data_IF_768879769803
#
_entry.id   IF_768879769803
#
_cell.length_a   1.000
_cell.length_b   1.000
_cell.length_c   1.000
_cell.angle_alpha   90.00
_cell.angle_beta   90.00
_cell.angle_gamma   90.00
#
_symmetry.space_group_name_H-M   'P 1'
#
loop_
_entity.id
_entity.type
_entity.pdbx_description
1 polymer ?
#
# COMPACT_ATOMS: atom_id res chain seq x y z
N UNK A 1 2.90 -14.29 -10.15
CA UNK A 1 1.93 -13.17 -10.17
C UNK A 1 1.59 -12.38 -9.22
N UNK A 2 2.85 -11.98 -8.40
CA UNK A 2 2.37 -10.73 -6.96
C UNK A 2 3.21 -9.77 -8.52
N UNK A 3 4.14 -9.76 -9.21
CA UNK A 3 4.39 -9.12 -10.23
C UNK A 3 3.68 -8.08 -11.00
N UNK A 4 2.76 -9.54 -11.86
CA UNK A 4 1.61 -9.10 -12.75
C UNK A 4 0.32 -8.24 -12.10
N UNK A 5 0.04 -8.71 -11.00
CA UNK A 5 -0.73 -7.65 -10.55
C UNK A 5 -0.05 -6.43 -10.00
N UNK A 6 0.97 -6.42 -9.42
CA UNK A 6 1.37 -4.63 -9.23
C UNK A 6 1.45 -4.24 -10.68
N UNK A 7 1.76 -4.81 -11.42
CA UNK A 7 1.98 -4.07 -13.04
C UNK A 7 0.59 -3.71 -13.53
N UNK A 8 -0.51 -4.67 -13.52
CA UNK A 8 -2.10 -4.19 -13.41
C UNK A 8 -2.55 -3.17 -12.71
N UNK A 9 -2.18 -3.46 -11.20
CA UNK A 9 -2.53 -1.91 -10.40
C UNK A 9 -2.33 -1.06 -10.86
N UNK A 10 -0.80 -1.15 -10.64
CA UNK A 10 -0.42 0.63 -11.69
C UNK A 10 -0.99 1.40 -12.10
N UNK A 11 -1.10 0.30 -13.39
CA UNK A 11 -1.81 0.66 -14.48
C UNK A 11 -3.27 1.14 -14.32
N UNK A 12 -4.32 0.22 -13.55
CA UNK A 12 -5.24 0.70 -13.37
C UNK A 12 -5.59 1.90 -12.60
N UNK A 13 -4.19 1.78 -11.33
CA UNK A 13 -4.59 3.38 -10.62
C UNK A 13 -4.33 4.23 -11.70
N UNK A 14 -3.23 4.55 -12.38
CA UNK A 14 -3.04 5.86 -12.90
C UNK A 14 -3.89 5.83 -14.13
N UNK A 15 -4.93 5.30 -14.52
CA UNK A 15 -5.87 5.80 -15.80
C UNK A 15 -7.17 5.98 -14.59
N UNK A 16 -7.55 5.52 -13.64
CA UNK A 16 -8.90 5.83 -12.47
C UNK A 16 -9.11 6.60 -11.62
N UNK A 17 -7.42 7.24 -11.33
CA UNK A 17 -7.21 8.09 -10.22
C UNK A 17 -6.48 9.35 -10.56
N UNK A 18 -5.95 10.12 -9.48
CA UNK A 18 -5.25 10.54 -9.51
C UNK A 18 -4.10 11.07 -8.31
N UNK A 19 -4.24 9.68 -7.60
CA UNK A 19 -3.05 9.12 -6.81
C UNK A 19 -2.09 9.05 -7.74
N UNK A 20 -0.85 9.82 -6.68
CA UNK A 20 0.33 9.27 -7.22
C UNK A 20 1.39 8.21 -7.23
N UNK A 21 1.37 7.50 -8.26
CA UNK A 21 1.71 6.29 -8.01
C UNK A 21 3.27 6.36 -9.31
N UNK A 22 4.11 5.08 -9.16
CA UNK A 22 4.97 4.80 -10.28
C UNK A 22 4.40 4.46 -11.69
N UNK A 23 5.38 5.15 -12.88
CA UNK A 23 4.85 5.24 -13.75
C UNK A 23 5.36 3.33 -14.28
N UNK A 24 4.52 2.87 -14.65
CA UNK A 24 4.91 1.43 -15.16
C UNK A 24 5.68 1.57 -16.86
N UNK A 25 6.88 0.53 -16.65
CA UNK A 25 6.98 0.95 -18.62
C UNK A 25 7.27 -0.45 -18.68
N UNK A 26 7.70 -2.05 -18.13
CA UNK A 26 7.46 -3.30 -18.35
C UNK A 26 7.46 -4.34 -17.22
N UNK A 27 6.53 -5.59 -17.71
CA UNK A 27 6.59 -6.39 -16.92
C UNK A 27 7.08 -7.64 -17.20
N UNK A 28 8.15 -8.38 -17.64
CA UNK A 28 8.53 -9.39 -18.82
C UNK A 28 9.85 -10.47 -18.09
N UNK A 29 9.62 -11.75 -18.77
CA UNK A 29 10.37 -12.78 -18.03
C UNK A 29 11.72 -12.86 -19.04
N UNK A 30 12.80 -12.93 -18.06
CA UNK A 30 13.79 -13.26 -18.59
C UNK A 30 14.23 -14.94 -19.24
N UNK A 31 15.72 -14.57 -19.62
CA UNK A 31 15.84 -15.73 -20.55
C UNK A 31 15.71 -17.19 -19.90
N UNK A 32 15.50 -16.80 -18.13
CA UNK A 32 15.71 -18.26 -17.16
C UNK A 32 14.11 -18.52 -16.35
N UNK A 33 13.68 -17.30 -16.91
CA UNK A 33 11.96 -17.17 -16.72
C UNK A 33 12.02 -16.48 -15.70
N UNK A 34 12.69 -15.80 -14.87
CA UNK A 34 12.57 -14.61 -13.96
C UNK A 34 11.70 -13.43 -14.47
N UNK A 35 10.71 -13.28 -13.74
CA UNK A 35 9.98 -12.34 -14.04
C UNK A 35 10.37 -10.82 -13.16
N UNK A 36 10.82 -9.90 -14.41
CA UNK A 36 10.84 -8.58 -13.89
C UNK A 36 9.95 -7.49 -14.29
N UNK A 37 10.00 -6.73 -13.12
CA UNK A 37 9.38 -5.52 -13.27
C UNK A 37 9.93 -4.14 -13.19
N UNK A 38 9.56 -3.48 -14.47
CA UNK A 38 10.36 -2.34 -14.17
C UNK A 38 9.66 -0.94 -14.18
N UNK A 39 9.58 0.14 -13.72
CA UNK A 39 8.97 1.48 -13.06
C UNK A 39 9.99 2.49 -12.87
N UNK A 40 9.35 3.57 -13.03
CA UNK A 40 9.64 4.88 -12.66
C UNK A 40 10.57 4.68 -11.43
N UNK A 41 11.41 5.05 -11.01
CA UNK A 41 11.87 5.46 -9.78
C UNK A 41 11.64 6.64 -8.98
N UNK A 42 11.07 6.69 -8.44
CA UNK A 42 10.04 7.43 -7.29
C UNK A 42 11.69 8.33 -6.47
N UNK A 43 11.69 9.56 -6.61
CA UNK A 43 13.03 10.38 -5.55
C UNK A 43 12.59 10.38 -4.13
N UNK A 44 13.16 10.09 -3.20
CA UNK A 44 12.63 10.50 -1.73
C UNK A 44 13.45 9.14 -1.16
N UNK A 45 12.80 9.27 0.18
CA UNK A 45 12.42 8.02 1.43
C UNK A 45 11.28 7.23 1.43
N UNK A 46 11.48 6.63 2.33
CA UNK A 46 10.05 6.28 2.70
C UNK A 46 9.21 7.24 4.05
N UNK A 47 8.04 6.95 4.37
CA UNK A 47 7.74 7.78 5.25
C UNK A 47 8.00 7.44 6.75
N UNK A 48 8.36 5.64 6.56
CA UNK A 48 8.95 5.03 7.91
C UNK A 48 10.73 5.13 8.08
N UNK A 49 10.93 5.93 7.09
CA UNK A 49 12.78 6.43 7.51
C UNK A 49 12.92 7.77 7.87
N UNK A 50 11.82 8.42 7.95
CA UNK A 50 12.29 9.48 8.06
C UNK A 50 12.72 10.10 9.15
N UNK A 51 11.97 9.28 9.86
CA UNK A 51 12.97 9.67 11.35
C UNK A 51 14.24 9.38 11.96
N UNK A 52 14.43 8.85 10.97
CA UNK A 52 16.51 8.36 11.20
C UNK A 52 17.26 8.98 11.11
N UNK A 53 17.33 10.07 10.14
CA UNK A 53 17.69 11.38 9.87
C UNK A 53 17.16 12.85 9.46
N UNK A 54 17.64 13.98 10.75
CA UNK A 54 16.51 14.90 10.47
C UNK A 54 16.73 15.89 9.07
N UNK A 55 15.57 15.93 8.35
CA UNK A 55 15.47 16.95 7.17
C UNK A 55 15.40 18.48 7.57
N UNK A 56 15.09 18.74 8.49
CA UNK A 56 15.60 20.30 8.74
C UNK A 56 15.07 21.08 8.10
N UNK A 57 13.57 20.72 8.44
CA UNK A 57 12.47 21.60 7.77
C UNK A 57 11.94 22.85 8.29
N UNK A 58 12.01 23.65 7.84
CA UNK A 58 12.32 25.41 7.45
C UNK A 58 11.10 26.03 8.91
N UNK A 59 11.83 26.25 9.60
CA UNK A 59 10.41 27.13 10.83
C UNK A 59 10.24 26.14 12.16
N UNK A 60 10.97 24.69 12.26
CA UNK A 60 10.94 24.25 13.27
C UNK A 60 11.95 23.56 13.86
N UNK A 61 11.85 23.02 15.43
CA UNK A 61 13.34 23.16 16.12
C UNK A 61 13.89 21.22 15.77
N UNK A 62 14.95 21.64 15.36
CA UNK A 62 15.62 19.95 14.87
C UNK A 62 16.83 20.12 15.54
N UNK A 63 17.38 18.74 15.14
CA UNK A 63 18.31 18.23 15.82
C UNK A 63 19.29 18.51 14.61
N UNK A 64 20.86 17.91 15.10
CA UNK A 64 21.65 17.95 13.83
C UNK A 64 22.48 16.84 14.13
N UNK A 65 21.82 15.54 14.19
CA UNK A 65 22.34 14.33 13.63
C UNK A 65 21.13 13.29 14.66
N UNK A 66 20.94 11.88 14.06
CA UNK A 66 20.30 10.79 14.96
C UNK A 66 19.08 11.33 14.53
N UNK A 67 18.24 10.48 15.57
CA UNK A 67 16.60 10.52 15.58
C UNK A 67 16.07 11.67 15.72
N UNK A 68 14.86 12.12 14.69
CA UNK A 68 14.01 13.16 14.53
C UNK A 68 12.67 13.13 14.49
N UNK A 69 12.28 13.09 15.54
CA UNK A 69 10.69 12.79 16.23
C UNK A 69 9.74 14.10 15.82
N UNK A 70 10.52 14.96 15.46
CA UNK A 70 9.66 16.61 14.89
C UNK A 70 9.48 16.33 13.28
N UNK A 71 10.66 15.40 12.49
CA UNK A 71 10.34 14.93 10.81
C UNK A 71 9.03 13.94 10.95
N UNK A 72 9.14 12.73 11.84
CA UNK A 72 8.10 11.91 11.75
C UNK A 72 6.66 12.39 12.18
N UNK A 73 6.61 13.21 13.49
CA UNK A 73 5.22 13.98 13.57
C UNK A 73 4.90 14.46 11.86
N UNK A 74 5.71 15.90 11.54
CA UNK A 74 5.23 16.43 10.32
C UNK A 74 4.58 15.25 9.16
N UNK A 75 5.73 14.26 8.95
CA UNK A 75 5.22 13.08 7.77
C UNK A 75 4.04 12.26 8.37
N UNK A 76 3.72 12.56 9.49
CA UNK A 76 2.48 11.48 9.77
C UNK A 76 1.31 12.23 9.67
N UNK A 77 1.54 13.44 10.19
CA UNK A 77 0.19 14.12 10.13
C UNK A 77 -0.11 14.17 8.25
N UNK A 78 0.99 14.76 7.85
CA UNK A 78 1.39 15.11 6.18
C UNK A 78 0.19 13.47 5.64
N UNK A 79 1.03 12.41 5.99
CA UNK A 79 0.44 11.27 5.46
C UNK A 79 -0.98 10.65 5.33
N UNK A 80 -1.29 10.71 6.69
CA UNK A 80 -2.52 10.39 7.47
C UNK A 80 -3.79 11.70 6.67
N UNK A 81 -3.36 13.12 6.72
CA UNK A 81 -4.05 13.65 5.91
C UNK A 81 -4.43 13.17 4.43
N UNK A 82 -3.49 12.78 3.87
CA UNK A 82 -2.84 12.69 2.43
C UNK A 82 -4.29 11.56 1.38
N UNK A 83 -3.91 10.38 2.91
CA UNK A 83 -4.42 9.29 2.49
C UNK A 83 -5.92 9.25 3.03
N UNK A 84 -6.42 9.95 3.62
CA UNK A 84 -7.71 9.76 4.43
C UNK A 84 -8.51 10.91 3.64
N UNK A 85 -7.91 12.06 2.51
CA UNK A 85 -8.81 13.28 2.05
C UNK A 85 -8.76 12.73 0.49
N UNK A 86 -7.85 12.07 0.37
CA UNK A 86 -7.56 12.07 -1.09
C UNK A 86 -7.29 10.39 -1.46
N UNK A 87 -6.51 9.16 -0.97
CA UNK A 87 -6.07 8.22 -1.43
C UNK A 87 -7.18 6.74 -1.46
N UNK A 88 -7.78 7.14 -0.31
CA UNK A 88 -9.47 6.49 0.30
C UNK A 88 -10.17 6.52 -0.26
N UNK A 89 -10.90 8.31 -0.04
CA UNK A 89 -11.72 8.73 -1.56
C UNK A 89 -12.09 8.29 -2.61
N UNK A 90 -10.83 8.16 -3.17
CA UNK A 90 -10.51 8.01 -4.92
C UNK A 90 -10.70 6.23 -5.11
N UNK A 91 -9.54 5.73 -4.07
CA UNK A 91 -10.01 4.09 -4.15
C UNK A 91 -11.16 3.51 -3.99
N UNK A 92 -12.02 4.12 -3.13
CA UNK A 92 -13.51 3.60 -2.46
C UNK A 92 -14.76 4.08 -3.76
N UNK A 93 -14.12 4.85 -5.05
CA UNK A 93 -15.14 5.12 -5.51
C UNK A 93 -14.71 3.82 -6.79
N UNK A 94 -13.54 3.39 -7.34
CA UNK A 94 -13.77 2.00 -7.31
C UNK A 94 -14.19 0.92 -7.12
N UNK A 95 -14.86 0.52 -8.00
CA UNK A 95 -15.96 -0.41 -7.50
C UNK A 95 -16.30 -1.60 -8.75
N UNK A 96 -16.25 -2.83 -8.19
CA UNK A 96 -16.60 -4.01 -8.80
C UNK A 96 -17.21 -5.23 -7.85
N UNK A 97 -18.07 -6.23 -8.62
CA UNK A 97 -18.65 -7.07 -8.17
C UNK A 97 -17.91 -8.61 -8.01
N UNK A 98 -16.66 -8.65 -8.13
CA UNK A 98 -15.75 -9.55 -7.72
C UNK A 98 -14.23 -9.02 -6.79
N UNK A 99 -14.33 -9.75 -5.94
CA UNK A 99 -12.77 -9.87 -5.46
C UNK A 99 -11.35 -10.13 -5.54
N UNK A 100 -9.99 -9.34 -5.57
CA UNK A 100 -9.33 -8.95 -6.40
C UNK A 100 -9.12 -8.11 -7.66
N UNK A 101 -7.75 -8.35 -8.31
CA UNK A 101 -7.75 -7.85 -9.81
C UNK A 101 -7.83 -8.60 -10.96
N UNK A 102 -8.08 -8.95 -12.02
CA UNK A 102 -7.94 -9.93 -12.97
C UNK A 102 -7.91 -11.18 -12.51
N UNK A 103 -8.90 -11.57 -12.05
CA UNK A 103 -9.06 -12.91 -11.52
C UNK A 103 -7.82 -13.29 -10.28
N UNK A 104 -7.26 -12.33 -9.68
CA UNK A 104 -6.36 -12.49 -8.87
C UNK A 104 -6.46 -12.14 -7.68
N UNK A 105 -6.67 -12.91 -6.41
CA UNK A 105 -6.71 -12.57 -5.59
C UNK A 105 -5.17 -13.42 -4.75
N UNK A 106 -4.65 -11.30 -3.50
CA UNK A 106 -3.30 -11.96 -2.96
C UNK A 106 -3.84 -10.47 -1.73
N UNK A 107 -3.88 -12.03 -0.53
CA UNK A 107 -4.18 -10.93 0.99
C UNK A 107 -2.62 -10.60 1.57
N UNK A 108 -2.75 -9.77 2.08
CA UNK A 108 -1.86 -9.34 2.81
C UNK A 108 -0.59 -10.13 3.53
N UNK A 109 0.85 -10.19 3.33
CA UNK A 109 1.28 -11.12 3.80
C UNK A 109 1.19 -11.54 5.13
N UNK A 110 0.88 -11.24 6.24
CA UNK A 110 0.15 -11.77 7.75
C UNK A 110 -0.58 -12.77 7.31
N UNK A 111 -1.64 -12.63 6.86
CA UNK A 111 -2.49 -13.76 5.98
C UNK A 111 -1.92 -14.93 5.70
N UNK A 112 -1.21 -14.47 4.41
CA UNK A 112 -0.42 -15.70 3.84
C UNK A 112 0.38 -16.26 4.44
N UNK A 113 1.39 -16.00 6.02
CA UNK A 113 1.85 -16.39 6.96
C UNK A 113 1.35 -17.27 7.87
N UNK A 114 0.21 -17.08 8.19
CA UNK A 114 -1.05 -17.44 8.89
C UNK A 114 -1.81 -18.90 8.06
N UNK A 115 -2.40 -18.64 6.26
CA UNK A 115 -2.68 -19.61 6.00
C UNK A 115 -2.19 -20.13 4.64
N UNK A 116 -1.62 -21.09 5.12
CA UNK A 116 -0.61 -21.69 3.62
C UNK A 116 -1.59 -22.57 2.62
N UNK A 117 -2.95 -21.73 2.38
CA UNK A 117 -3.68 -22.24 1.34
C UNK A 117 -2.79 -22.13 0.14
N UNK A 118 -3.01 -23.24 -1.11
CA UNK A 118 -2.33 -22.94 -2.33
C UNK A 118 -2.49 -21.16 -3.27
N UNK A 119 -3.62 -21.23 -3.00
CA UNK A 119 -5.08 -20.37 -3.79
C UNK A 119 -5.72 -19.93 -2.98
N UNK A 120 -6.20 -18.37 -3.56
CA UNK A 120 -7.06 -17.44 -3.05
C UNK A 120 -8.04 -17.61 -4.01
N UNK A 121 -9.01 -17.76 -4.18
CA UNK A 121 -10.23 -17.51 -5.31
C UNK A 121 -10.80 -16.79 -5.25
N UNK A 122 -11.51 -15.93 -6.35
CA UNK A 122 -12.31 -14.53 -6.58
C UNK A 122 -13.65 -14.88 -5.89
N UNK A 123 -14.52 -13.98 -5.37
CA UNK A 123 -15.48 -14.33 -4.94
C UNK A 123 -16.35 -12.86 -5.53
N UNK A 124 -17.58 -13.63 -6.43
CA UNK A 124 -18.47 -12.86 -7.03
C UNK A 124 -19.18 -12.55 -6.07
N UNK A 125 -20.48 -11.14 -6.50
CA UNK A 125 -21.22 -10.59 -5.88
C UNK A 125 -22.23 -10.36 -6.71
N UNK A 126 -23.87 -10.62 -6.38
CA UNK A 126 -25.20 -9.73 -7.47
C UNK A 126 -24.71 -8.10 -7.84
N UNK A 127 -23.92 -7.41 -6.78
CA UNK A 127 -23.61 -5.68 -7.23
C UNK A 127 -22.27 -5.59 -6.89
N UNK A 128 -21.81 -4.48 -7.46
CA UNK A 128 -20.69 -4.06 -6.80
C UNK A 128 -20.45 -3.36 -6.00
N UNK A 129 -20.21 -3.96 -4.62
CA UNK A 129 -19.85 -3.73 -3.43
C UNK A 129 -19.06 -3.67 -2.66
N UNK A 130 -17.43 -4.22 -3.64
CA UNK A 130 -16.55 -4.44 -3.61
C UNK A 130 -15.62 -3.25 -3.93
N UNK A 131 -14.87 -2.57 -2.73
CA UNK A 131 -13.95 -1.30 -3.04
C UNK A 131 -13.01 -1.63 -3.59
N UNK A 132 -11.97 -0.85 -4.28
CA UNK A 132 -10.44 -0.96 -4.78
C UNK A 132 -9.63 -0.70 -3.52
N UNK A 133 -8.63 -1.50 -3.29
CA UNK A 133 -7.57 -1.37 -2.67
C UNK A 133 -6.15 -1.25 -2.91
N UNK A 134 -5.28 -1.08 -1.55
CA UNK A 134 -3.93 -1.27 -2.08
C UNK A 134 -3.57 -3.04 -0.99
N UNK A 135 -4.31 -2.79 0.00
CA UNK A 135 -3.79 -4.14 0.52
C UNK A 135 -2.63 -4.37 1.72
N UNK A 136 -1.95 -3.06 1.30
CA UNK A 136 -1.12 -2.77 2.45
C UNK A 136 -0.19 -1.69 2.62
N UNK A 137 -1.39 -0.66 2.65
CA UNK A 137 -1.29 0.78 2.83
C UNK A 137 -0.61 1.02 4.04
N UNK A 138 0.75 1.02 3.95
CA UNK A 138 1.57 1.11 5.04
C UNK A 138 2.66 2.43 5.51
N UNK A 139 2.96 3.36 6.43
CA UNK A 139 4.07 3.89 5.56
C UNK A 139 5.34 3.71 5.16
N UNK A 140 5.86 2.62 5.05
CA UNK A 140 6.62 2.24 4.12
C UNK A 140 6.55 1.87 2.55
N UNK A 141 5.50 1.83 2.12
CA UNK A 141 5.24 1.90 0.93
C UNK A 141 4.71 3.17 0.47
N UNK A 142 5.02 4.72 1.06
CA UNK A 142 4.46 5.83 1.03
C UNK A 142 5.99 6.41 1.10
N UNK A 143 6.40 7.38 -0.28
CA UNK A 143 7.34 8.38 -0.63
C UNK A 143 7.15 9.31 -0.39
N UNK A 144 8.25 10.41 0.30
CA UNK A 144 8.24 11.41 0.56
C UNK A 144 9.47 11.94 0.09
N UNK A 145 9.38 13.58 -0.37
CA UNK A 145 10.57 14.09 -0.56
C UNK A 145 11.27 14.82 0.58
N UNK A 146 12.30 15.93 0.08
CA UNK A 146 13.11 16.18 0.95
C UNK A 146 12.41 17.72 1.73
N UNK A 147 10.97 18.05 1.11
CA UNK A 147 10.00 18.79 1.76
C UNK A 147 9.14 18.17 3.00
N UNK A 148 9.07 16.77 2.66
CA UNK A 148 8.28 16.00 3.78
C UNK A 148 7.01 15.90 3.14
N UNK A 149 7.32 16.20 1.89
CA UNK A 149 5.53 16.12 1.07
C UNK A 149 5.63 14.53 0.62
N UNK A 150 4.52 14.21 0.31
CA UNK A 150 3.88 12.93 0.16
C UNK A 150 4.45 13.15 -1.66
N UNK A 151 5.00 11.57 -2.00
CA UNK A 151 5.64 12.28 -3.91
C UNK A 151 4.64 10.95 -4.50
N UNK A 152 4.47 9.93 -3.92
CA UNK A 152 3.95 8.60 -4.55
C UNK A 152 3.72 7.43 -3.34
N UNK A 153 2.93 6.10 -3.68
CA UNK A 153 2.67 5.25 -2.79
C UNK A 153 3.17 4.19 -3.83
N UNK A 154 3.54 3.30 -3.59
CA UNK A 154 4.56 2.42 -3.92
C UNK A 154 3.91 0.58 -3.77
N UNK A 155 4.83 -0.38 -4.29
CA UNK A 155 3.90 -1.56 -3.69
C UNK A 155 2.87 -2.22 -3.92
N UNK A 156 2.00 -2.03 -5.19
CA UNK A 156 0.27 -2.30 -5.43
C UNK A 156 0.66 -3.59 -5.47
N UNK A 157 1.24 -4.54 -5.19
CA UNK A 157 1.43 -6.02 -5.66
C UNK A 157 0.08 -6.82 -5.09
N UNK A 158 0.34 -6.12 -3.81
CA UNK A 158 -1.63 -6.95 -2.91
C UNK A 158 -2.58 -6.34 -2.91
N UNK A 159 -2.94 -5.03 -4.27
CA UNK A 159 -3.94 -4.78 -4.81
C UNK A 159 -4.93 -5.46 -5.39
N UNK A 160 -6.52 -4.62 -5.13
CA UNK A 160 -7.76 -5.38 -5.42
C UNK A 160 -8.60 -4.72 -5.15
N UNK A 161 -9.83 -5.15 -5.57
CA UNK A 161 -11.03 -5.20 -5.18
C UNK A 161 -11.48 -6.25 -3.84
N UNK A 162 -11.82 -5.45 -2.55
CA UNK A 162 -12.24 -6.10 -1.33
C UNK A 162 -13.67 -5.22 -0.89
N UNK A 163 -13.74 -6.51 0.30
CA UNK A 163 -14.98 -5.34 1.38
C UNK A 163 -14.41 -4.38 1.72
N UNK A 164 -15.15 -2.73 2.19
CA UNK A 164 -14.78 -2.08 2.43
C UNK A 164 -14.14 -2.14 3.82
N UNK A 165 -14.82 -3.10 4.84
CA UNK A 165 -14.13 -3.16 6.32
C UNK A 165 -12.73 -3.65 5.96
N UNK A 166 -12.06 -3.92 4.99
CA UNK A 166 -10.56 -4.94 5.15
C UNK A 166 -9.32 -3.91 5.01
N UNK A 167 -9.54 -2.38 5.29
CA UNK A 167 -8.79 -1.84 5.21
C UNK A 167 -7.74 -1.47 6.41
N UNK A 168 -7.00 -1.86 6.87
CA UNK A 168 -6.46 -1.39 7.98
C UNK A 168 -5.77 -0.12 8.12
N UNK A 169 -5.89 0.56 8.58
CA UNK A 169 -5.77 1.94 8.91
C UNK A 169 -3.71 2.09 9.09
N UNK A 170 -2.92 0.79 8.45
CA UNK A 170 -1.24 0.84 8.52
C UNK A 170 -0.69 1.98 8.45
N UNK A 171 -1.07 3.12 7.63
CA UNK A 171 -0.80 4.52 7.59
C UNK A 171 -0.77 5.11 8.71
N UNK A 172 -1.51 4.58 9.95
CA UNK A 172 -1.05 5.54 11.06
C UNK A 172 0.04 5.10 12.34
N UNK A 173 0.22 3.77 11.91
CA UNK A 173 0.83 3.15 12.52
C UNK A 173 2.46 3.03 12.59
N UNK A 174 3.54 3.31 13.60
CA UNK A 174 4.69 3.20 13.21
C UNK A 174 4.98 1.56 12.70
N UNK A 175 6.38 1.54 13.29
CA UNK A 175 6.86 0.21 12.75
C UNK A 175 6.56 -0.80 14.04
N UNK A 176 6.69 -0.13 14.93
CA UNK A 176 6.32 -1.57 15.85
C UNK A 176 5.06 -1.93 15.92
N UNK A 177 3.56 -1.04 15.79
CA UNK A 177 2.31 -1.49 15.18
C UNK A 177 2.48 -2.28 14.10
N UNK A 178 2.88 -1.83 13.22
CA UNK A 178 2.77 -2.41 11.72
C UNK A 178 3.40 -4.00 12.38
N UNK A 179 4.44 -4.21 13.18
CA UNK A 179 5.00 -5.61 13.10
C UNK A 179 3.89 -6.37 14.10
N UNK A 180 3.20 -5.55 14.89
CA UNK A 180 2.40 -6.46 16.25
C UNK A 180 1.44 -6.56 15.23
N UNK A 181 0.61 -6.18 14.01
CA UNK A 181 -0.45 -7.01 13.18
C UNK A 181 -0.13 -8.35 13.00
N UNK A 182 1.11 -8.66 12.83
CA UNK A 182 1.37 -10.36 12.27
C UNK A 182 1.05 -11.09 13.37
N UNK A 183 1.17 -10.83 14.83
CA UNK A 183 0.62 -11.47 15.84
C UNK A 183 -0.87 -11.41 15.98
N UNK A 184 -1.66 -10.37 15.30
CA UNK A 184 -2.91 -10.58 15.99
C UNK A 184 -3.95 -11.75 15.19
N UNK A 185 -3.98 -12.35 15.99
CA UNK A 185 -4.62 -14.39 15.27
C UNK A 185 -6.21 -13.66 14.84
N UNK A 186 -6.66 -12.82 15.66
CA UNK A 186 -8.20 -12.63 15.74
C UNK A 186 -8.69 -11.73 14.55
N UNK A 187 -7.76 -10.47 14.09
CA UNK A 187 -7.79 -9.65 13.28
C UNK A 187 -7.77 -10.44 11.88
N UNK A 188 -6.80 -11.04 11.64
CA UNK A 188 -6.03 -12.10 10.80
C UNK A 188 -7.50 -13.33 10.57
N UNK A 189 -7.76 -13.63 11.18
CA UNK A 189 -8.91 -14.90 11.39
C UNK A 189 -10.09 -14.16 10.74
N UNK A 190 -10.00 -12.97 11.34
CA UNK A 190 -11.38 -11.74 10.29
C UNK A 190 -11.50 -11.64 9.08
N UNK A 191 -10.21 -11.29 8.92
CA UNK A 191 -9.47 -10.52 7.17
C UNK A 191 -10.12 -11.87 6.16
N UNK A 192 -9.35 -13.15 7.23
CA UNK A 192 -10.01 -14.83 6.07
C UNK A 192 -11.12 -14.94 5.58
N UNK A 193 -12.53 -14.42 6.65
CA UNK A 193 -13.54 -14.78 6.86
C UNK A 193 -13.85 -13.81 5.59
N UNK A 194 -13.48 -12.56 5.08
CA UNK A 194 -14.03 -11.72 4.43
C UNK A 194 -13.71 -11.89 3.08
N UNK A 195 -12.49 -12.38 2.85
CA UNK A 195 -12.04 -12.87 0.98
C UNK A 195 -11.90 -14.73 1.18
N UNK A 196 -12.85 -15.22 1.88
CA UNK A 196 -12.93 -16.73 1.77
C UNK A 196 -13.89 -16.81 1.94
#
# INVERSE_FOLDING_TARGET
QRLLNEATALQFIKQNTTIPVPTFMSCERDEHGAMHLVVERIKGITASEVGQECRKPQGEAHVDAGQCTKCEEIVAKKVNEFVETKVIPELHKLRHNETGLNGFVLPHQRVLDHDGRDEWRPKSSPCDEYVFRHGDLARHNIMVDAGLDVVAIVDWETAGFYPESWEHRLWELDREGYLNTFTDTLGIEGDIKLIT
#
